data_IF_326379688685
#
_entry.id   IF_326379688685
#
_cell.length_a   1.000
_cell.length_b   1.000
_cell.length_c   1.000
_cell.angle_alpha   90.00
_cell.angle_beta   90.00
_cell.angle_gamma   90.00
#
_symmetry.space_group_name_H-M   'P 1'
#
loop_
_entity.id
_entity.type
_entity.pdbx_description
1 polymer ?
#
# COMPACT_ATOMS: atom_id res chain seq x y z
N UNK A 1 11.47 -27.05 55.42
CA UNK A 1 10.03 -26.84 54.93
C UNK A 1 10.34 -25.83 53.44
N UNK A 2 9.99 -25.95 52.42
CA UNK A 2 9.75 -25.58 51.16
C UNK A 2 9.21 -23.95 51.19
N UNK A 3 9.55 -23.14 51.39
CA UNK A 3 8.90 -21.96 51.04
C UNK A 3 9.22 -21.29 49.25
N UNK A 4 7.80 -21.81 48.30
CA UNK A 4 7.55 -21.84 47.51
C UNK A 4 7.72 -20.51 46.81
N UNK A 5 8.82 -20.27 45.53
CA UNK A 5 8.84 -19.08 45.18
C UNK A 5 7.88 -18.88 44.01
N UNK A 6 6.89 -18.16 44.07
CA UNK A 6 5.68 -18.19 42.64
C UNK A 6 6.27 -17.10 41.97
N UNK A 7 6.83 -18.02 40.81
CA UNK A 7 7.04 -16.90 39.86
C UNK A 7 6.22 -16.86 38.63
N UNK A 8 5.57 -15.31 39.17
CA UNK A 8 4.77 -14.60 38.12
C UNK A 8 5.19 -15.09 36.69
N UNK A 9 5.18 -15.79 35.97
CA UNK A 9 5.04 -15.28 34.61
C UNK A 9 4.06 -14.44 33.93
N UNK A 10 4.34 -13.36 33.89
CA UNK A 10 3.91 -12.21 33.12
C UNK A 10 3.72 -12.83 31.39
N UNK A 11 3.30 -13.78 31.28
CA UNK A 11 3.20 -13.95 29.78
C UNK A 11 3.02 -12.40 29.08
N UNK A 12 3.43 -12.00 28.33
CA UNK A 12 3.71 -10.75 27.35
C UNK A 12 3.62 -11.33 26.65
N UNK A 13 2.14 -11.01 26.23
CA UNK A 13 1.00 -11.32 25.38
C UNK A 13 1.46 -10.56 24.21
N UNK A 14 2.84 -10.30 23.16
CA UNK A 14 2.82 -9.79 21.91
C UNK A 14 1.92 -9.68 21.33
N UNK A 15 1.09 -8.86 21.19
CA UNK A 15 0.06 -8.52 20.28
C UNK A 15 1.22 -8.06 18.60
N UNK A 16 1.62 -8.93 17.95
CA UNK A 16 1.73 -9.26 16.67
C UNK A 16 1.32 -8.05 16.08
N UNK A 17 2.26 -6.63 15.55
CA UNK A 17 1.80 -5.58 14.96
C UNK A 17 1.43 -6.06 13.39
N UNK A 18 -0.25 -6.09 13.57
CA UNK A 18 -0.87 -6.47 12.57
C UNK A 18 -0.22 -5.33 11.19
N UNK A 19 0.03 -5.57 10.30
CA UNK A 19 0.46 -4.59 9.25
C UNK A 19 -1.18 -4.03 8.59
N UNK A 20 -1.17 -3.08 8.73
CA UNK A 20 -2.74 -3.02 8.11
C UNK A 20 -2.22 -2.00 6.95
N UNK A 21 -3.51 -2.19 5.71
CA UNK A 21 -3.41 -1.67 4.60
C UNK A 21 -4.94 -1.91 3.35
N UNK A 22 -4.12 -1.42 2.34
CA UNK A 22 -5.32 -1.34 1.29
C UNK A 22 -5.31 -2.50 -0.14
N UNK A 23 -5.61 -3.19 -0.43
CA UNK A 23 -5.54 -3.81 -1.74
C UNK A 23 -6.73 -3.57 -2.90
N UNK A 24 -6.62 -2.84 -3.41
CA UNK A 24 -7.53 -2.19 -4.80
C UNK A 24 -7.20 -2.50 -5.97
N UNK A 25 -8.42 -3.19 -6.64
CA UNK A 25 -7.97 -3.79 -8.20
C UNK A 25 -8.87 -2.74 -8.74
N UNK A 26 -8.15 -2.69 -10.05
CA UNK A 26 -9.14 -2.20 -11.47
C UNK A 26 -9.35 -3.44 -12.48
N UNK A 27 -10.77 -2.90 -13.12
CA UNK A 27 -11.70 -3.64 -14.01
C UNK A 27 -10.57 -4.64 -15.09
N UNK A 28 -9.37 -3.80 -15.33
CA UNK A 28 -8.12 -4.14 -16.45
C UNK A 28 -7.08 -5.71 -15.40
N UNK A 29 -7.53 -5.40 -14.41
CA UNK A 29 -7.00 -6.69 -13.63
C UNK A 29 -5.06 -5.35 -13.16
N UNK A 30 -5.47 -4.51 -12.92
CA UNK A 30 -4.31 -3.61 -12.10
C UNK A 30 -4.64 -3.58 -10.58
N UNK A 31 -3.66 -4.25 -9.95
CA UNK A 31 -4.02 -4.11 -8.39
C UNK A 31 -2.67 -3.40 -7.78
N UNK A 32 -3.16 -2.52 -6.86
CA UNK A 32 -2.20 -1.95 -5.85
C UNK A 32 -2.58 -2.22 -4.61
N UNK A 33 -1.43 -2.55 -3.84
CA UNK A 33 -1.75 -3.19 -2.41
C UNK A 33 -0.76 -1.86 -1.90
N UNK A 34 -1.49 -1.18 -0.85
CA UNK A 34 -0.84 -0.80 0.25
C UNK A 34 -0.56 -1.13 1.72
N UNK A 35 0.57 -0.84 2.20
CA UNK A 35 0.96 -1.33 3.69
C UNK A 35 1.35 -0.39 4.17
N UNK A 36 0.40 0.05 5.37
CA UNK A 36 1.32 0.93 5.87
C UNK A 36 1.73 0.38 7.47
N UNK A 37 2.82 1.19 7.67
CA UNK A 37 3.34 1.14 9.74
C UNK A 37 1.94 1.61 10.48
N UNK A 38 1.45 0.30 11.05
CA UNK A 38 1.02 0.66 12.56
C UNK A 38 1.91 1.01 13.81
N UNK A 39 1.49 2.52 13.88
CA UNK A 39 2.05 3.15 15.15
C UNK A 39 0.61 3.24 16.22
N UNK A 40 0.30 2.81 16.94
CA UNK A 40 -0.56 2.37 17.32
C UNK A 40 -1.58 3.78 18.31
N UNK A 41 0.23 4.19 18.80
CA UNK A 41 0.02 5.29 19.92
C UNK A 41 0.53 6.84 19.31
N UNK A 42 0.22 6.94 17.78
CA UNK A 42 -0.08 8.14 17.10
C UNK A 42 -1.34 8.08 16.16
N UNK A 43 -2.06 7.23 16.17
CA UNK A 43 -3.80 7.20 15.62
C UNK A 43 -3.69 7.44 13.85
N UNK A 44 -2.02 7.62 13.41
CA UNK A 44 -1.88 7.76 12.23
C UNK A 44 -1.12 6.21 11.67
N UNK A 45 -2.01 6.11 10.05
CA UNK A 45 -1.02 5.17 9.14
C UNK A 45 -0.27 5.89 8.05
N UNK A 46 0.67 5.48 8.48
CA UNK A 46 2.03 5.98 7.64
C UNK A 46 2.26 4.94 6.43
N UNK A 47 1.94 5.11 4.84
CA UNK A 47 2.37 4.29 4.24
C UNK A 47 3.68 3.64 4.33
N UNK A 48 4.36 2.75 4.14
CA UNK A 48 5.44 1.77 4.47
C UNK A 48 5.86 1.09 2.77
N UNK A 49 4.89 0.71 2.18
CA UNK A 49 5.15 -0.05 0.78
C UNK A 49 3.69 0.43 -0.09
N UNK A 50 3.78 0.72 -0.67
CA UNK A 50 3.04 0.45 -2.49
C UNK A 50 3.27 -0.55 -3.42
N UNK A 51 2.62 -1.70 -3.71
CA UNK A 51 2.86 -2.40 -4.67
C UNK A 51 2.08 -2.60 -5.82
N UNK A 52 2.24 -2.31 -6.98
CA UNK A 52 1.88 -2.34 -8.13
C UNK A 52 2.01 -4.00 -8.84
N UNK A 53 1.18 -4.59 -9.53
CA UNK A 53 0.84 -5.69 -9.82
C UNK A 53 0.01 -5.91 -10.74
N UNK A 54 0.09 -6.56 -12.22
CA UNK A 54 -1.29 -6.85 -13.29
C UNK A 54 -1.57 -8.71 -12.48
N UNK A 55 -2.75 -8.76 -12.33
CA UNK A 55 -3.09 -10.05 -12.05
C UNK A 55 -3.65 -10.80 -13.33
N UNK A 56 -3.45 -10.24 -14.69
CA UNK A 56 -3.60 -10.76 -15.71
C UNK A 56 -2.25 -11.74 -16.52
N UNK A 57 -1.37 -11.17 -15.72
CA UNK A 57 0.01 -12.16 -15.93
C UNK A 57 0.29 -13.26 -14.61
N UNK A 58 0.70 -13.89 -15.59
CA UNK A 58 0.99 -15.58 -14.80
C UNK A 58 2.45 -15.46 -13.42
N UNK A 59 2.43 -16.37 -12.53
CA UNK A 59 2.83 -16.24 -11.75
C UNK A 59 4.31 -16.16 -11.58
N UNK A 60 5.29 -14.58 -11.14
CA UNK A 60 6.79 -14.46 -11.20
C UNK A 60 7.28 -12.87 -11.97
N UNK A 61 6.08 -12.73 -12.32
CA UNK A 61 6.15 -11.56 -12.87
C UNK A 61 5.15 -10.30 -13.04
N UNK A 62 4.32 -11.07 -12.29
CA UNK A 62 2.88 -9.74 -11.79
C UNK A 62 3.53 -8.45 -10.96
N UNK A 63 4.57 -8.44 -10.29
CA UNK A 63 4.75 -6.93 -9.68
C UNK A 63 5.31 -5.97 -10.79
N UNK A 64 4.77 -5.51 -11.07
CA UNK A 64 5.54 -4.40 -12.22
C UNK A 64 6.19 -3.22 -11.26
N UNK A 65 5.83 -2.43 -10.27
CA UNK A 65 6.57 -1.28 -9.52
C UNK A 65 6.17 -1.42 -7.88
N UNK A 66 7.11 -1.32 -7.13
CA UNK A 66 7.08 -1.29 -5.67
C UNK A 66 8.01 -0.04 -5.46
N UNK A 67 6.86 0.99 -4.42
CA UNK A 67 7.67 2.39 -3.66
C UNK A 67 7.42 1.84 -2.23
N UNK A 68 8.59 2.59 -1.69
CA UNK A 68 8.89 2.54 -0.18
C UNK A 68 8.75 4.34 0.43
N UNK A 69 8.40 4.00 1.42
CA UNK A 69 8.88 5.41 2.48
C UNK A 69 10.72 4.98 2.73
N UNK A 70 11.25 4.06 2.63
CA UNK A 70 12.66 3.86 2.90
C UNK A 70 13.22 4.48 2.21
N UNK A 71 12.74 4.69 0.40
CA UNK A 71 13.31 4.80 -0.64
C UNK A 71 13.16 6.64 -0.59
N UNK A 72 12.14 6.74 0.06
CA UNK A 72 11.35 8.20 -0.37
C UNK A 72 10.82 8.26 -1.31
N UNK A 73 10.30 6.84 -2.21
CA UNK A 73 9.64 6.63 -3.15
C UNK A 73 8.32 7.05 -2.95
N UNK A 74 7.55 6.45 -1.75
CA UNK A 74 6.46 6.81 -1.20
C UNK A 74 5.90 7.40 0.21
N UNK A 75 5.11 8.63 0.11
CA UNK A 75 4.51 9.21 1.13
C UNK A 75 3.15 9.02 0.81
N UNK A 76 2.02 9.52 2.43
CA UNK A 76 0.66 9.75 2.60
C UNK A 76 0.14 10.50 3.25
N UNK A 77 -0.72 11.26 3.22
CA UNK A 77 -1.47 11.77 3.26
C UNK A 77 -3.45 11.82 3.86
N UNK A 78 -3.22 11.35 5.09
CA UNK A 78 -4.67 10.78 4.99
C UNK A 78 -4.89 9.43 4.74
N UNK A 79 -6.12 9.05 3.53
CA UNK A 79 -6.19 8.42 2.52
C UNK A 79 -5.60 8.47 1.34
N UNK A 80 -4.52 9.22 1.43
CA UNK A 80 -3.99 9.86 -0.31
C UNK A 80 -3.04 8.96 0.03
N UNK A 81 -2.44 8.70 -1.13
CA UNK A 81 -1.22 7.37 -0.90
C UNK A 81 -0.82 8.19 -2.40
N UNK A 82 1.19 8.60 -2.28
CA UNK A 82 1.73 9.14 -3.39
C UNK A 82 3.09 8.57 -3.69
N UNK A 83 3.13 8.01 -5.15
CA UNK A 83 4.22 7.28 -5.30
C UNK A 83 4.75 7.93 -5.85
N UNK A 84 5.97 8.27 -5.87
CA UNK A 84 6.76 9.07 -7.15
C UNK A 84 7.81 7.81 -7.83
N UNK A 85 7.76 8.06 -9.17
CA UNK A 85 8.82 7.31 -10.13
C UNK A 85 9.91 7.81 -10.26
N UNK A 86 10.59 7.01 -9.66
CA UNK A 86 12.19 7.05 -9.41
C UNK A 86 12.58 6.28 -9.98
N UNK A 87 13.62 5.86 -10.96
CA UNK A 87 14.14 5.12 -11.68
C UNK A 87 15.77 4.49 -11.09
N UNK A 88 15.85 5.87 -10.33
CA UNK A 88 17.16 5.26 -9.39
C UNK A 88 17.33 4.07 -8.34
N UNK A 89 15.61 4.10 -8.17
CA UNK A 89 15.50 2.47 -7.65
C UNK A 89 15.28 2.04 -8.49
N UNK A 90 15.63 0.43 -8.32
CA UNK A 90 15.46 -0.61 -9.38
C UNK A 90 13.98 -0.85 -8.49
N UNK A 91 13.31 -0.95 -7.89
CA UNK A 91 12.14 -1.25 -7.34
C UNK A 91 10.80 -0.62 -7.81
N UNK A 92 10.92 0.94 -8.13
CA UNK A 92 10.04 2.11 -9.34
C UNK A 92 9.60 1.14 -10.48
N UNK A 93 9.73 0.09 -10.51
CA UNK A 93 9.41 -0.75 -11.91
C UNK A 93 10.43 -0.06 -13.30
N UNK A 94 10.84 -1.05 -14.30
CA UNK A 94 11.14 -1.12 -15.69
C UNK A 94 10.52 0.23 -16.05
N UNK A 95 11.54 0.62 -16.75
CA UNK A 95 10.93 1.78 -17.76
C UNK A 95 9.95 1.30 -19.06
N UNK A 96 9.78 -0.38 -19.38
CA UNK A 96 9.09 -0.50 -20.39
C UNK A 96 7.95 -1.38 -19.74
N UNK A 97 7.73 -1.21 -18.25
CA UNK A 97 6.48 -1.89 -18.08
C UNK A 97 5.37 -0.73 -18.39
N UNK A 98 3.98 -1.26 -18.33
CA UNK A 98 3.24 -0.66 -18.33
C UNK A 98 2.15 -0.49 -17.10
N UNK A 99 1.74 0.44 -17.02
CA UNK A 99 0.89 0.20 -15.57
C UNK A 99 -0.72 1.32 -16.66
N UNK A 100 -1.95 0.67 -16.38
CA UNK A 100 -3.17 1.46 -17.06
C UNK A 100 -2.74 1.91 -18.69
N UNK A 101 -1.94 0.81 -19.71
CA UNK A 101 -1.83 1.29 -20.81
C UNK A 101 -0.14 2.29 -20.78
N UNK A 102 0.09 2.97 -20.01
CA UNK A 102 1.20 4.14 -20.16
C UNK A 102 2.62 3.36 -19.11
N UNK A 103 3.70 3.73 -20.46
CA UNK A 103 4.94 3.04 -19.99
C UNK A 103 5.47 4.06 -18.42
N UNK A 104 6.01 3.31 -17.67
CA UNK A 104 6.45 3.67 -16.61
C UNK A 104 7.35 4.56 -16.38
N UNK A 105 8.45 4.85 -17.73
CA UNK A 105 8.99 5.83 -17.98
C UNK A 105 8.37 7.34 -18.25
N UNK A 106 7.20 7.31 -18.24
CA UNK A 106 6.84 8.68 -18.69
C UNK A 106 5.64 8.87 -17.61
N UNK A 107 5.69 8.61 -16.52
CA UNK A 107 5.14 8.91 -15.29
C UNK A 107 5.87 9.45 -14.13
N UNK A 108 5.09 10.21 -13.46
CA UNK A 108 6.01 11.24 -12.71
C UNK A 108 5.54 10.50 -11.36
N UNK A 109 4.43 10.62 -10.98
CA UNK A 109 3.98 10.08 -10.06
C UNK A 109 2.37 9.31 -9.98
N UNK A 110 2.41 8.62 -8.93
CA UNK A 110 1.13 7.78 -9.08
C UNK A 110 0.45 8.27 -7.48
N UNK A 111 -0.98 8.70 -7.72
CA UNK A 111 -1.82 8.86 -6.46
C UNK A 111 -2.77 7.54 -6.46
N UNK A 112 -3.03 6.82 -5.70
CA UNK A 112 -3.87 6.40 -4.82
C UNK A 112 -4.69 6.82 -3.59
N UNK A 113 -6.37 7.36 -4.19
CA UNK A 113 -6.86 8.00 -3.36
C UNK A 113 -7.84 6.72 -2.97
N UNK A 114 -8.44 6.38 -1.46
CA UNK A 114 -9.28 5.96 -0.95
C UNK A 114 -10.23 5.88 -0.60
N UNK A 115 -11.91 6.53 -0.61
CA UNK A 115 -12.83 7.15 -0.17
C UNK A 115 -12.89 6.52 1.49
N UNK A 116 -12.18 6.90 2.60
CA UNK A 116 -12.02 6.19 3.64
C UNK A 116 -11.50 7.53 4.29
N UNK A 117 -12.42 7.50 5.70
CA UNK A 117 -12.29 8.47 6.73
C UNK A 117 -11.71 7.76 7.94
N UNK A 118 -10.60 8.52 8.44
CA UNK A 118 -10.35 7.22 9.60
C UNK A 118 -11.28 8.07 11.02
N UNK A 119 -12.12 8.60 11.05
CA UNK A 119 -13.03 9.09 12.07
C UNK A 119 -14.21 8.07 12.02
N UNK A 120 -14.22 6.96 10.95
CA UNK A 120 -15.08 5.99 10.91
C UNK A 120 -14.17 4.92 10.31
N UNK A 121 -14.17 3.95 11.23
CA UNK A 121 -12.96 2.63 11.03
C UNK A 121 -14.01 1.65 10.41
N UNK A 122 -13.43 1.29 9.36
CA UNK A 122 -13.39 0.29 8.71
C UNK A 122 -12.98 -0.95 8.99
N UNK A 123 -14.18 -2.54 8.63
CA UNK A 123 -13.16 -3.45 9.15
C UNK A 123 -12.27 -4.34 8.51
N UNK A 124 -11.93 -5.21 8.68
CA UNK A 124 -11.02 -5.82 7.65
C UNK A 124 -11.78 -6.80 6.48
N UNK A 125 -11.81 -6.13 5.54
CA UNK A 125 -12.18 -6.72 4.38
C UNK A 125 -13.64 -6.41 3.92
N UNK A 126 -13.73 -5.11 4.78
CA UNK A 126 -14.83 -3.76 4.02
C UNK A 126 -14.13 -3.46 3.29
N UNK A 127 -15.21 -2.99 2.41
CA UNK A 127 -15.03 -2.34 0.82
C UNK A 127 -15.21 -0.93 1.68
N UNK A 128 -14.05 0.14 0.17
CA UNK A 128 -13.94 1.49 -0.09
C UNK A 128 -13.79 1.66 -1.55
N UNK A 129 -14.65 2.39 -2.76
CA UNK A 129 -14.01 2.99 -3.53
C UNK A 129 -13.48 3.61 -3.24
N UNK A 130 -12.04 3.39 -4.82
CA UNK A 130 -10.93 4.25 -4.83
C UNK A 130 -10.66 4.94 -6.17
N UNK A 131 -9.68 5.41 -6.58
CA UNK A 131 -9.11 5.77 -7.49
C UNK A 131 -7.90 5.62 -7.50
N UNK A 132 -7.09 5.28 -9.09
CA UNK A 132 -5.90 5.24 -8.79
C UNK A 132 -5.44 6.76 -9.94
N UNK A 133 -4.48 7.23 -9.59
CA UNK A 133 -4.43 8.77 -10.75
C UNK A 133 -3.03 8.24 -10.89
N UNK A 134 -2.40 8.52 -12.43
CA UNK A 134 -1.34 8.64 -13.35
C UNK A 134 -0.90 9.89 -13.51
N UNK A 135 -0.07 10.53 -12.62
CA UNK A 135 0.63 12.17 -13.58
C UNK A 135 1.31 11.59 -14.18
N UNK A 136 1.70 11.92 -15.36
CA UNK A 136 2.75 11.42 -16.50
C UNK A 136 3.75 13.08 -16.39
N UNK A 137 4.92 12.56 -17.10
CA UNK A 137 5.88 13.90 -16.92
C UNK A 137 5.48 14.63 -17.83
N UNK A 138 5.15 15.18 -18.83
CA UNK A 138 4.45 16.21 -19.48
C UNK A 138 2.86 16.73 -18.74
N UNK A 139 2.76 16.34 -17.62
CA UNK A 139 1.49 16.76 -16.66
C UNK A 139 0.33 16.28 -17.11
N UNK A 140 0.38 15.54 -18.38
CA UNK A 140 -0.81 14.67 -18.38
C UNK A 140 -1.80 14.55 -17.21
N UNK A 141 -2.28 13.63 -16.88
CA UNK A 141 -2.95 13.00 -16.14
C UNK A 141 -3.98 11.92 -16.40
N UNK A 142 -3.93 10.75 -16.33
CA UNK A 142 -4.69 9.06 -16.15
C UNK A 142 -5.52 9.17 -14.92
N UNK A 143 -6.66 8.77 -15.35
CA UNK A 143 -7.55 8.30 -13.71
C UNK A 143 -8.10 6.95 -14.02
N UNK A 144 -7.82 5.78 -13.59
CA UNK A 144 -8.56 4.47 -13.35
C UNK A 144 -9.65 4.48 -11.12
N UNK A 145 -10.91 4.28 -11.83
CA UNK A 145 -11.51 3.48 -10.88
C UNK A 145 -10.84 2.31 -10.28
N UNK A 146 -11.02 2.20 -9.21
CA UNK A 146 -10.59 1.20 -8.63
C UNK A 146 -11.52 0.43 -7.11
N UNK A 147 -11.43 -0.59 -7.14
CA UNK A 147 -12.41 -1.09 -6.03
C UNK A 147 -11.40 -1.42 -4.77
N UNK A 148 -11.37 -1.15 -3.33
CA UNK A 148 -10.57 -1.19 -2.53
C UNK A 148 -11.24 -1.90 -1.25
N UNK A 149 -10.64 -2.88 -0.58
CA UNK A 149 -10.73 -3.66 0.96
C UNK A 149 -9.44 -3.23 1.56
N UNK A 150 -9.97 -3.13 2.91
CA UNK A 150 -9.04 -3.21 4.07
C UNK A 150 -8.65 -4.38 3.70
N UNK A 151 -7.13 -4.69 4.32
CA UNK A 151 -6.42 -5.82 4.66
C UNK A 151 -5.48 -5.34 5.65
N UNK A 152 -5.65 -6.42 6.83
CA UNK A 152 -5.11 -6.89 8.18
C UNK A 152 -4.44 -7.94 7.91
N UNK A 153 -3.16 -7.73 7.72
CA UNK A 153 -2.11 -9.30 7.64
C UNK A 153 -1.69 -9.59 9.00
N UNK A 154 -1.95 -10.56 9.33
CA UNK A 154 -1.52 -11.22 10.63
C UNK A 154 -0.27 -11.72 10.90
#
# INVERSE_FOLDING_TARGET
MKKLIAVMAIAMTSTAALADGFQCESADGLVAKVYNHASPEAGTRNAAVMVLSDSSVGAGRRTIARFTDVNGTLGNSGAVYLARVDHRFNDSGRKGELIAGTKIAFIRDIELRIDFTYGAPMANGDHAPGALTLVKRNGEVTGLEMDCYRYLKN
#
